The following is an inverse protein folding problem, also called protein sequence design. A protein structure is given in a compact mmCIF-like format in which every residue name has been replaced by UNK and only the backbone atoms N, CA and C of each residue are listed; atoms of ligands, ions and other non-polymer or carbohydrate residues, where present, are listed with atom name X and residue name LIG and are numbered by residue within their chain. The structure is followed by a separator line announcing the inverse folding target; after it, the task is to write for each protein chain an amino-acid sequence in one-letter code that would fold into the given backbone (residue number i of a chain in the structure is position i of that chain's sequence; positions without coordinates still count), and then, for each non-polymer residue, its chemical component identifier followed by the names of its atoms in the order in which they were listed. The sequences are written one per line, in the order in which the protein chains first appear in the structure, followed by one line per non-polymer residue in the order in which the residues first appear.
data_IF_306662580316
#
_entry.id   IF_306662580316
#
_cell.length_a   1.000
_cell.length_b   1.000
_cell.length_c   1.000
_cell.angle_alpha   90.00
_cell.angle_beta   90.00
_cell.angle_gamma   90.00
#
_symmetry.space_group_name_H-M   'P 1'
#
loop_
_entity.id
_entity.type
_entity.pdbx_description
1 polymer ?
#
# COMPACT_ATOMS: atom_id res chain seq x y z
N UNK A 1 1.12 -1.57 -8.33
CA UNK A 1 0.15 -1.33 -7.39
C UNK A 1 0.45 -1.96 -6.03
N UNK A 2 -0.23 -1.69 -4.95
CA UNK A 2 0.72 -2.10 -3.18
C UNK A 2 0.10 -3.62 -3.03
N UNK A 3 1.51 -4.03 -3.04
CA UNK A 3 1.53 -6.07 -2.88
C UNK A 3 1.65 -6.57 -4.13
N UNK A 4 2.01 -5.88 -5.39
CA UNK A 4 1.83 -6.68 -6.71
C UNK A 4 3.10 -5.50 -7.44
N UNK A 5 3.77 -6.22 -8.38
CA UNK A 5 4.47 -5.21 -9.47
C UNK A 5 3.77 -5.81 -10.70
N UNK A 6 3.75 -5.04 -11.83
CA UNK A 6 3.68 -5.64 -13.27
C UNK A 6 4.88 -6.46 -13.90
N UNK A 7 4.44 -7.46 -14.12
CA UNK A 7 5.67 -8.43 -14.81
C UNK A 7 6.03 -7.71 -16.07
N UNK A 8 7.62 -7.48 -15.87
CA UNK A 8 8.73 -6.87 -16.79
C UNK A 8 8.90 -7.15 -18.13
N UNK A 9 8.33 -8.65 -18.92
CA UNK A 9 7.56 -9.09 -20.14
C UNK A 9 6.22 -8.90 -20.40
N UNK A 10 5.07 -8.59 -19.63
CA UNK A 10 3.92 -8.42 -19.61
C UNK A 10 3.05 -8.12 -18.79
N UNK A 11 2.85 -6.17 -19.21
CA UNK A 11 2.08 -5.15 -18.31
C UNK A 11 0.48 -6.00 -17.60
N UNK A 12 0.04 -6.77 -18.56
CA UNK A 12 -0.79 -7.27 -18.00
C UNK A 12 -0.92 -8.55 -16.61
N UNK A 13 0.41 -9.12 -16.77
CA UNK A 13 0.62 -9.89 -15.72
C UNK A 13 1.42 -9.34 -14.70
N UNK A 14 0.43 -9.71 -13.20
CA UNK A 14 0.82 -9.11 -11.94
C UNK A 14 1.69 -10.13 -10.98
N UNK A 15 2.77 -10.04 -10.73
CA UNK A 15 3.68 -10.70 -9.91
C UNK A 15 3.67 -9.73 -8.32
N UNK A 16 3.85 -11.08 -7.22
CA UNK A 16 3.77 -10.48 -5.90
C UNK A 16 4.71 -9.91 -5.46
N UNK A 17 4.70 -8.49 -5.26
CA UNK A 17 5.99 -7.55 -4.42
C UNK A 17 5.81 -8.42 -3.11
N UNK A 18 7.51 -8.93 -2.75
CA UNK A 18 7.25 -9.56 -1.38
C UNK A 18 7.21 -8.74 -0.57
N UNK A 19 7.95 -7.23 -0.95
CA UNK A 19 7.85 -6.55 0.04
C UNK A 19 6.63 -5.54 0.58
N UNK A 20 5.45 -5.80 0.00
CA UNK A 20 4.46 -5.28 0.14
C UNK A 20 3.03 -6.24 0.21
N UNK A 21 3.32 -7.18 0.03
CA UNK A 21 1.95 -8.61 -0.31
C UNK A 21 1.57 -8.90 0.99
N UNK A 22 2.68 -8.14 2.07
CA UNK A 22 1.98 -8.76 3.60
C UNK A 22 1.03 -6.99 4.11
N UNK A 23 1.09 -6.41 3.32
CA UNK A 23 -0.23 -5.44 3.90
C UNK A 23 -1.47 -5.91 3.00
N UNK A 24 -1.43 -6.09 2.09
CA UNK A 24 -2.61 -6.99 1.37
C UNK A 24 -3.27 -8.27 2.07
N UNK A 25 -1.84 -9.14 2.37
CA UNK A 25 -2.90 -10.26 3.35
C UNK A 25 -3.26 -9.97 4.37
N UNK A 26 -3.10 -8.87 5.29
CA UNK A 26 -3.34 -8.61 6.30
C UNK A 26 -4.63 -7.73 5.93
N UNK A 27 -4.96 -6.97 5.05
CA UNK A 27 -5.68 -6.49 5.32
C UNK A 27 -7.46 -7.74 4.95
N UNK A 28 -7.22 -8.55 4.28
CA UNK A 28 -8.19 -9.82 3.61
C UNK A 28 -7.96 -10.60 5.60
N UNK A 29 -7.14 -10.67 6.18
CA UNK A 29 -6.45 -11.38 7.44
C UNK A 29 -7.86 -10.56 8.48
N UNK A 30 -7.73 -8.95 8.60
CA UNK A 30 -8.82 -8.78 9.71
C UNK A 30 -9.83 -8.76 8.84
N UNK A 31 -10.26 -8.60 7.56
CA UNK A 31 -11.78 -8.21 7.27
C UNK A 31 -12.10 -10.00 7.55
N UNK A 32 -11.18 -10.99 7.67
CA UNK A 32 -11.97 -11.83 7.67
C UNK A 32 -12.15 -12.34 9.45
N UNK A 33 -11.48 -11.85 10.39
CA UNK A 33 -11.67 -11.19 11.22
C UNK A 33 -13.01 -10.44 11.75
N UNK A 34 -13.91 -10.07 10.75
CA UNK A 34 -14.83 -9.39 11.09
C UNK A 34 -14.65 -7.93 11.25
N UNK A 35 -13.37 -7.38 11.07
CA UNK A 35 -12.87 -5.74 11.15
C UNK A 35 -13.75 -4.80 10.07
N UNK A 36 -14.60 -4.47 9.99
CA UNK A 36 -14.68 -3.09 9.32
C UNK A 36 -13.67 -2.12 8.54
N UNK A 37 -13.82 -1.90 7.04
CA UNK A 37 -12.62 -1.19 6.72
C UNK A 37 -12.31 -0.06 7.51
N UNK A 38 -13.42 1.03 7.64
CA UNK A 38 -12.60 1.91 8.68
C UNK A 38 -11.71 1.65 9.56
N UNK A 39 -12.09 0.86 10.57
CA UNK A 39 -11.31 -0.10 11.82
C UNK A 39 -9.79 -0.39 11.10
N UNK A 40 -9.93 -1.38 9.74
CA UNK A 40 -8.92 -1.12 9.41
C UNK A 40 -7.79 -0.38 9.31
N UNK A 41 -8.16 0.81 8.36
CA UNK A 41 -7.52 2.05 8.05
C UNK A 41 -7.25 2.44 9.57
N UNK A 42 -7.58 2.60 10.26
CA UNK A 42 -7.36 3.24 11.54
C UNK A 42 -6.26 2.40 12.24
N UNK A 43 -6.16 1.18 12.09
CA UNK A 43 -4.92 0.47 12.59
C UNK A 43 -3.91 0.49 11.88
N UNK A 44 -4.16 0.62 10.49
CA UNK A 44 -2.97 0.48 9.98
C UNK A 44 -2.35 2.10 9.43
N UNK A 45 -2.89 3.08 9.91
CA UNK A 45 -2.53 4.32 10.32
C UNK A 45 -1.78 4.54 11.85
N UNK A 46 -2.45 3.79 12.72
CA UNK A 46 -1.83 3.96 14.38
C UNK A 46 -0.65 3.42 13.71
N UNK A 47 -0.77 1.99 13.13
CA UNK A 47 0.99 1.23 12.99
C UNK A 47 1.78 1.52 11.92
N UNK A 48 1.35 2.92 11.05
CA UNK A 48 2.31 3.85 10.67
C UNK A 48 2.70 2.43 9.43
N UNK A 49 1.88 1.91 8.85
CA UNK A 49 1.70 1.33 7.21
C UNK A 49 1.62 2.26 6.30
N UNK A 50 2.77 2.51 5.21
CA UNK A 50 2.42 3.20 4.40
C UNK A 50 1.43 3.21 3.42
N UNK A 51 1.09 4.64 3.08
CA UNK A 51 -0.05 4.20 2.32
C UNK A 51 0.29 4.11 0.52
N UNK A 52 -0.20 3.58 0.04
CA UNK A 52 -0.11 3.11 -1.30
C UNK A 52 0.86 4.39 -2.80
N UNK A 53 0.21 5.32 -2.15
CA UNK A 53 0.63 6.63 -2.71
C UNK A 53 2.29 6.68 -2.44
N UNK A 54 2.56 7.28 -1.28
CA UNK A 54 3.68 7.40 -0.26
C UNK A 54 4.87 6.09 -0.79
N UNK A 55 4.83 5.34 -0.46
CA UNK A 55 5.15 3.68 -1.09
C UNK A 55 5.65 3.77 -2.10
N UNK A 56 5.06 3.86 -3.42
CA UNK A 56 5.50 4.56 -5.03
C UNK A 56 6.58 5.81 -4.70
N UNK A 57 5.72 6.60 -3.80
CA UNK A 57 6.70 7.73 -4.41
C UNK A 57 7.99 7.79 -3.65
N UNK A 58 8.25 6.83 -2.82
CA UNK A 58 9.68 6.74 -1.70
C UNK A 58 10.42 5.72 -2.67
N UNK A 59 9.91 4.91 -3.63
CA UNK A 59 10.47 4.04 -4.59
C UNK A 59 11.53 4.95 -5.89
N UNK A 60 10.43 6.10 -6.29
CA UNK A 60 10.81 6.58 -7.84
C UNK A 60 9.91 6.58 -8.29
N UNK A 61 8.96 5.17 -8.05
CA UNK A 61 8.19 4.65 -9.53
C UNK A 61 6.98 5.87 -10.35
N UNK A 62 7.10 6.69 -8.76
CA UNK A 62 5.82 7.82 -9.32
C UNK A 62 6.42 9.25 -8.47
N UNK A 63 5.89 10.53 -9.41
CA UNK A 63 6.29 11.29 -8.81
C UNK A 63 4.53 11.91 -8.27
N UNK A 64 4.87 11.72 -6.87
CA UNK A 64 3.80 12.52 -5.93
C UNK A 64 3.96 13.71 -5.24
N UNK A 65 5.48 14.33 -5.43
CA UNK A 65 6.48 15.64 -4.73
C UNK A 65 5.12 16.31 -4.14
N UNK A 66 4.29 16.95 -4.93
CA UNK A 66 3.36 17.95 -4.92
C UNK A 66 2.02 17.10 -3.58
N UNK A 67 1.76 15.96 -3.53
CA UNK A 67 1.13 15.41 -2.39
C UNK A 67 1.55 15.20 -1.36
N UNK A 68 2.90 14.94 -1.12
CA UNK A 68 3.66 14.83 0.57
C UNK A 68 4.40 16.28 0.70
N UNK A 69 4.01 17.17 0.27
CA UNK A 69 4.39 18.74 0.69
C UNK A 69 3.65 18.62 2.07
N UNK A 70 2.53 18.61 2.72
CA UNK A 70 1.71 18.20 3.76
C UNK A 70 2.60 17.09 3.93
N UNK A 71 2.97 16.86 5.72
CA UNK A 71 3.61 15.74 6.01
C UNK A 71 2.48 14.83 6.55
N UNK A 72 1.43 15.39 7.04
CA UNK A 72 0.12 13.96 7.08
C UNK A 72 -0.12 13.51 6.31
N UNK A 73 0.42 13.58 4.97
CA UNK A 73 -0.06 12.59 3.77
C UNK A 73 0.73 11.82 3.65
N UNK A 74 2.00 11.55 4.59
CA UNK A 74 3.08 10.47 4.05
C UNK A 74 2.59 9.43 5.00
N UNK A 75 1.88 8.95 5.89
CA UNK A 75 1.14 8.17 6.42
C UNK A 75 -0.08 7.41 6.33
#
# INVERSE_FOLDING_TARGET
PIGYLKAPDNHNKLIVDVETAWIVKRIFELANAGMGMHKIATQFRREQVPCPSWWLHSRGEKDYSKRFENPENKV
#
